data_IF_756038969011
#
_entry.id   IF_756038969011
#
_cell.length_a   1.000
_cell.length_b   1.000
_cell.length_c   1.000
_cell.angle_alpha   90.00
_cell.angle_beta   90.00
_cell.angle_gamma   90.00
#
_symmetry.space_group_name_H-M   'P 1'
#
loop_
_entity.id
_entity.type
_entity.pdbx_description
1 polymer ?
#
# COMPACT_ATOMS: atom_id res chain seq x y z
N UNK A 1 -73.23 -1.62 83.90
CA UNK A 1 -72.86 -2.34 84.53
C UNK A 1 -71.38 -2.81 83.93
N UNK A 2 -70.32 -2.39 84.66
CA UNK A 2 -69.20 -2.30 84.19
C UNK A 2 -68.61 -3.63 84.53
N UNK A 3 -67.79 -4.14 83.74
CA UNK A 3 -66.51 -5.12 83.93
C UNK A 3 -65.43 -4.87 83.17
N UNK A 4 -63.88 -4.04 83.94
CA UNK A 4 -62.97 -4.10 83.34
C UNK A 4 -62.05 -5.61 82.99
N UNK A 5 -61.50 -5.71 82.45
CA UNK A 5 -60.14 -6.81 81.61
C UNK A 5 -58.97 -6.05 81.36
N UNK A 6 -57.85 -6.44 82.09
CA UNK A 6 -56.76 -5.55 81.77
C UNK A 6 -56.17 -6.62 80.99
N UNK A 7 -55.35 -6.35 79.94
CA UNK A 7 -54.35 -7.12 78.92
C UNK A 7 -53.04 -6.80 79.25
N UNK A 8 -52.42 -8.08 79.49
CA UNK A 8 -51.05 -7.84 79.64
C UNK A 8 -49.85 -7.69 78.48
N UNK A 9 -48.83 -6.53 78.41
CA UNK A 9 -48.04 -6.38 77.82
C UNK A 9 -47.07 -7.63 76.88
N UNK A 10 -46.90 -8.60 76.22
CA UNK A 10 -46.38 -9.58 75.59
C UNK A 10 -44.93 -8.67 74.65
N UNK A 11 -44.25 -8.80 75.09
CA UNK A 11 -42.45 -8.06 74.08
C UNK A 11 -42.21 -9.38 73.48
N UNK A 12 -41.97 -8.85 71.93
CA UNK A 12 -42.25 -9.27 71.15
C UNK A 12 -40.62 -9.11 70.66
N UNK A 13 -39.79 -9.73 70.75
CA UNK A 13 -38.15 -9.63 70.27
C UNK A 13 -38.62 -10.03 68.87
N UNK A 14 -37.76 -8.41 67.82
CA UNK A 14 -37.49 -9.17 66.48
C UNK A 14 -36.00 -9.55 66.80
N UNK A 15 -36.18 -10.28 65.64
CA UNK A 15 -34.83 -11.08 65.48
C UNK A 15 -34.44 -10.40 63.92
N UNK A 16 -33.31 -9.53 63.80
CA UNK A 16 -32.88 -8.71 62.28
C UNK A 16 -31.78 -10.06 62.07
N UNK A 17 -32.50 -10.67 60.82
CA UNK A 17 -31.82 -11.79 60.41
C UNK A 17 -31.08 -10.94 58.89
N UNK A 18 -29.93 -10.02 59.33
CA UNK A 18 -29.20 -9.93 57.99
C UNK A 18 -28.24 -10.60 57.33
N UNK A 19 -29.51 -10.75 55.97
CA UNK A 19 -29.68 -11.58 54.75
C UNK A 19 -28.17 -10.77 53.97
N UNK A 20 -26.82 -10.85 53.85
CA UNK A 20 -25.75 -10.98 52.99
C UNK A 20 -26.59 -11.32 51.47
N UNK A 21 -27.14 -10.24 50.71
CA UNK A 21 -26.90 -10.89 49.26
C UNK A 21 -25.80 -10.78 48.83
N UNK A 22 -25.23 -11.59 48.14
CA UNK A 22 -23.99 -11.49 47.13
C UNK A 22 -24.72 -11.10 46.22
N UNK A 23 -25.09 -10.00 45.04
CA UNK A 23 -24.82 -9.55 44.05
C UNK A 23 -23.66 -10.39 42.99
N UNK A 24 -24.09 -11.35 42.13
CA UNK A 24 -22.99 -11.88 41.10
C UNK A 24 -22.31 -10.77 40.28
N UNK A 25 -20.81 -10.60 40.45
CA UNK A 25 -20.24 -9.26 39.90
C UNK A 25 -20.12 -10.22 38.11
N UNK A 26 -21.02 -9.96 37.32
CA UNK A 26 -20.85 -10.32 36.02
C UNK A 26 -19.25 -9.17 35.59
N UNK A 27 -18.36 -9.72 35.47
CA UNK A 27 -17.07 -9.38 35.40
C UNK A 27 -17.15 -9.62 33.67
N UNK A 28 -18.11 -9.27 33.00
CA UNK A 28 -17.63 -9.54 31.81
C UNK A 28 -17.00 -7.98 31.08
N UNK A 29 -15.86 -8.53 30.71
CA UNK A 29 -14.56 -6.92 30.70
C UNK A 29 -15.10 -6.95 28.97
N UNK A 30 -15.68 -5.13 28.78
CA UNK A 30 -15.40 -5.33 27.05
C UNK A 30 -14.43 -5.57 26.55
N UNK A 31 -15.12 -6.04 25.52
CA UNK A 31 -14.23 -6.90 24.07
C UNK A 31 -13.46 -5.31 23.85
N UNK A 32 -12.55 -4.77 23.51
CA UNK A 32 -11.97 -3.71 23.40
C UNK A 32 -13.00 -3.85 21.27
N UNK A 33 -13.51 -2.50 21.45
CA UNK A 33 -14.13 -2.23 20.10
C UNK A 33 -12.92 -2.27 19.44
N UNK A 34 -13.35 -3.05 18.11
CA UNK A 34 -12.15 -2.49 17.00
C UNK A 34 -12.31 -1.24 17.04
N UNK A 35 -11.07 -0.08 16.82
CA UNK A 35 -10.75 0.78 16.19
C UNK A 35 -11.89 1.21 15.03
N UNK A 36 -12.18 1.96 14.80
CA UNK A 36 -12.85 2.10 13.26
C UNK A 36 -11.58 2.58 12.28
N UNK A 37 -11.09 1.96 11.25
CA UNK A 37 -10.42 2.36 10.46
C UNK A 37 -10.26 3.60 10.83
N UNK A 38 -9.26 4.16 10.55
CA UNK A 38 -8.29 5.78 10.44
C UNK A 38 -8.08 5.56 8.97
N UNK A 39 -9.16 6.46 8.75
CA UNK A 39 -8.95 6.87 7.00
C UNK A 39 -7.50 7.56 6.86
N UNK A 40 -6.66 7.48 6.54
CA UNK A 40 -5.32 8.33 6.35
C UNK A 40 -6.08 9.13 5.07
N UNK A 41 -5.33 10.77 5.22
CA UNK A 41 -5.80 11.46 4.24
C UNK A 41 -4.65 12.67 4.97
N UNK A 42 -3.71 13.04 3.94
CA UNK A 42 -2.90 14.21 4.79
C UNK A 42 -1.65 14.18 4.14
N UNK A 43 -0.99 15.62 4.50
CA UNK A 43 0.40 15.21 4.18
C UNK A 43 1.41 14.86 5.52
N UNK A 44 2.25 14.01 5.10
CA UNK A 44 3.66 13.61 6.34
C UNK A 44 4.92 14.17 6.16
N UNK A 45 5.53 14.44 6.71
CA UNK A 45 7.03 15.16 6.71
C UNK A 45 7.96 13.75 6.72
N UNK A 46 8.68 13.71 5.55
CA UNK A 46 9.48 12.70 5.49
C UNK A 46 11.16 13.60 4.91
N UNK A 47 11.43 14.25 6.02
CA UNK A 47 12.74 14.56 5.94
C UNK A 47 13.08 16.29 5.67
N UNK A 48 13.72 17.33 5.98
CA UNK A 48 14.42 18.07 4.78
C UNK A 48 13.39 19.20 5.22
N UNK A 49 12.47 19.04 5.93
CA UNK A 49 11.07 20.04 5.62
C UNK A 49 10.42 19.66 4.79
N UNK A 50 10.58 18.63 3.97
CA UNK A 50 9.42 18.39 2.84
C UNK A 50 8.48 17.56 3.50
N UNK A 51 6.86 17.12 3.04
CA UNK A 51 5.86 16.86 2.97
C UNK A 51 5.20 15.79 1.62
N UNK A 52 4.96 14.51 2.10
CA UNK A 52 4.15 13.90 0.87
C UNK A 52 2.93 13.85 1.39
N UNK A 53 2.09 14.03 0.32
CA UNK A 53 0.66 13.34 0.32
C UNK A 53 0.13 12.22 0.08
N UNK A 54 -0.37 11.31 1.41
CA UNK A 54 -1.08 10.05 1.45
C UNK A 54 -2.86 9.84 1.64
N UNK A 55 -3.16 9.36 0.82
CA UNK A 55 -4.62 8.78 1.03
C UNK A 55 -4.61 6.85 1.50
N UNK A 56 -4.93 6.74 2.37
CA UNK A 56 -5.37 5.38 2.68
C UNK A 56 -7.21 5.12 2.95
N UNK A 57 -7.48 3.88 2.85
CA UNK A 57 -8.86 3.55 2.90
C UNK A 57 -8.76 2.08 3.29
N UNK A 58 -9.60 1.37 3.86
CA UNK A 58 -9.83 0.25 4.17
C UNK A 58 -9.18 -0.04 5.51
N UNK A 59 -9.40 -1.09 6.17
CA UNK A 59 -8.88 -1.77 6.99
C UNK A 59 -8.52 -3.42 6.97
N UNK A 60 -7.50 -3.78 7.54
CA UNK A 60 -7.04 -5.12 7.42
C UNK A 60 -5.82 -5.11 7.05
N UNK A 61 -4.83 -6.49 7.05
CA UNK A 61 -3.54 -7.04 6.48
C UNK A 61 -3.58 -7.80 5.44
N UNK A 62 -2.56 -8.29 4.78
CA UNK A 62 -1.33 -6.97 4.29
C UNK A 62 -2.44 -5.69 3.93
N UNK A 63 -1.61 -4.64 3.98
CA UNK A 63 -1.49 -3.26 3.60
C UNK A 63 -1.02 -3.11 2.18
N UNK A 64 -1.81 -2.80 1.30
CA UNK A 64 -2.03 -2.36 -0.24
C UNK A 64 -1.50 -1.05 -0.21
N UNK A 65 -0.13 -1.22 -0.82
CA UNK A 65 0.60 -0.29 -1.26
C UNK A 65 0.93 0.48 -3.01
N UNK A 66 -0.28 1.16 -3.13
CA UNK A 66 -0.38 1.87 -4.62
C UNK A 66 0.80 2.70 -5.28
N UNK A 67 1.75 2.42 -5.76
CA UNK A 67 2.71 3.07 -6.32
C UNK A 67 2.34 3.32 -7.81
N UNK A 68 2.28 4.77 -7.57
CA UNK A 68 2.31 4.92 -9.83
C UNK A 68 2.89 5.47 -10.57
N UNK A 69 2.85 5.13 -11.84
CA UNK A 69 3.36 5.26 -12.88
C UNK A 69 4.45 7.04 -12.40
N UNK A 70 5.29 7.16 -13.49
CA UNK A 70 5.95 8.32 -13.71
C UNK A 70 5.39 9.80 -13.88
N UNK A 71 5.35 10.80 -13.06
CA UNK A 71 4.79 11.89 -12.86
C UNK A 71 2.77 11.68 -12.23
N UNK A 72 3.60 10.45 -12.18
CA UNK A 72 1.68 10.55 -11.63
C UNK A 72 1.46 10.11 -10.04
N UNK A 73 0.65 10.36 -9.48
CA UNK A 73 0.09 10.30 -8.23
C UNK A 73 -0.89 9.23 -7.48
N UNK A 74 -2.10 9.78 -6.88
CA UNK A 74 -3.05 9.47 -6.14
C UNK A 74 -3.91 9.12 -6.81
N UNK A 75 -4.12 10.06 -8.03
CA UNK A 75 -5.13 10.09 -9.32
C UNK A 75 -5.37 9.20 -10.41
N UNK A 76 -4.04 8.18 -10.23
CA UNK A 76 -3.88 6.95 -11.22
C UNK A 76 -4.97 5.88 -10.89
N UNK A 77 -5.18 5.88 -9.13
CA UNK A 77 -5.72 4.72 -8.62
C UNK A 77 -6.83 5.15 -8.48
N UNK A 78 -7.62 6.19 -8.96
CA UNK A 78 -9.20 6.54 -8.47
C UNK A 78 -10.21 5.28 -9.28
N UNK A 79 -10.27 4.31 -9.83
CA UNK A 79 -10.79 3.69 -9.64
C UNK A 79 -10.46 2.18 -9.18
N UNK A 80 -9.18 2.05 -8.61
CA UNK A 80 -8.45 1.11 -8.21
C UNK A 80 -9.00 0.75 -6.78
N UNK A 81 -8.39 1.66 -5.95
CA UNK A 81 -8.09 2.20 -4.38
C UNK A 81 -9.63 1.85 -3.83
N UNK A 82 -11.06 2.37 -4.56
CA UNK A 82 -12.15 1.88 -3.64
C UNK A 82 -12.51 0.96 -3.36
N UNK A 83 -12.46 -0.57 -4.42
CA UNK A 83 -12.49 -1.78 -4.46
C UNK A 83 -11.38 -2.31 -3.98
N UNK A 84 -10.18 -1.75 -3.80
CA UNK A 84 -9.53 -3.12 -3.10
C UNK A 84 -9.44 -2.64 -1.37
N UNK A 85 -9.59 -1.41 -1.27
CA UNK A 85 -10.09 -1.03 -0.04
C UNK A 85 -11.34 -1.80 0.75
N UNK A 86 -12.01 -2.49 0.24
CA UNK A 86 -12.98 -3.41 0.48
C UNK A 86 -12.88 -4.75 1.32
N UNK A 87 -11.26 -4.91 0.38
CA UNK A 87 -10.86 -6.30 1.02
C UNK A 87 -9.99 -5.85 2.26
N UNK A 88 -8.68 -4.80 2.15
CA UNK A 88 -7.69 -4.64 3.00
C UNK A 88 -7.54 -3.29 2.90
N UNK A 89 -6.85 -2.39 3.72
CA UNK A 89 -6.43 -1.64 3.81
C UNK A 89 -5.31 -1.11 2.61
N UNK A 90 -5.89 0.19 1.75
CA UNK A 90 -5.26 0.35 0.74
C UNK A 90 -4.48 1.33 0.71
N UNK A 91 -3.35 2.24 0.72
CA UNK A 91 -3.01 3.12 0.15
C UNK A 91 -1.95 3.76 -1.07
N UNK A 92 -2.37 4.80 -1.52
CA UNK A 92 -2.05 5.77 -2.16
C UNK A 92 -0.86 7.04 -2.07
N UNK A 93 -0.16 7.50 -2.62
CA UNK A 93 0.37 8.46 -2.18
C UNK A 93 0.91 9.34 -3.74
N UNK A 94 1.25 10.24 -3.36
CA UNK A 94 2.18 11.58 -4.33
C UNK A 94 3.54 11.87 -3.87
N UNK A 95 4.08 11.36 -5.03
CA UNK A 95 5.92 11.53 -4.86
C UNK A 95 6.05 12.94 -5.04
N UNK A 96 7.53 13.16 -4.32
CA UNK A 96 7.85 14.58 -4.25
C UNK A 96 7.93 15.22 -5.63
N UNK A 97 7.29 16.48 -5.90
CA UNK A 97 6.92 17.22 -7.19
C UNK A 97 5.52 16.72 -7.81
N UNK A 98 5.29 15.57 -7.30
CA UNK A 98 3.37 15.64 -8.04
C UNK A 98 2.40 15.68 -7.14
N UNK A 99 1.68 15.66 -7.49
CA UNK A 99 -0.25 15.95 -6.96
C UNK A 99 0.38 17.05 -5.79
N UNK A 100 -0.45 16.45 -4.82
CA UNK A 100 -0.57 17.74 -3.40
C UNK A 100 0.93 17.65 -1.82
N UNK A 101 2.01 16.69 -2.76
CA UNK A 101 3.21 16.90 -2.24
C UNK A 101 4.24 17.97 -2.36
N UNK A 102 4.72 18.11 -1.70
CA UNK A 102 5.91 19.34 -1.58
C UNK A 102 7.02 18.82 -3.02
N UNK A 103 7.39 20.19 -3.48
CA UNK A 103 8.58 19.38 -5.11
C UNK A 103 9.60 18.88 -4.62
N UNK A 104 10.32 18.44 -5.45
CA UNK A 104 11.08 17.25 -5.16
C UNK A 104 12.72 18.57 -5.28
N UNK A 105 13.81 18.19 -4.83
CA UNK A 105 15.27 18.56 -4.10
C UNK A 105 16.24 17.62 -4.63
N UNK A 106 17.25 18.99 -5.75
CA UNK A 106 18.01 17.57 -5.68
C UNK A 106 17.75 16.93 -6.93
N UNK A 107 18.50 16.22 -7.40
CA UNK A 107 18.79 15.24 -7.99
C UNK A 107 18.64 13.91 -7.25
N UNK A 108 17.33 12.73 -7.40
CA UNK A 108 17.16 12.05 -6.51
C UNK A 108 17.50 10.37 -8.02
N UNK A 109 17.70 9.43 -6.93
CA UNK A 109 18.46 8.07 -6.86
C UNK A 109 16.88 7.25 -6.49
N UNK A 110 17.27 5.97 -6.51
CA UNK A 110 16.61 5.03 -6.46
C UNK A 110 16.66 5.03 -4.69
N UNK A 111 17.58 5.14 -3.74
CA UNK A 111 17.39 5.52 -2.34
C UNK A 111 16.88 6.58 -1.90
N UNK A 112 16.70 7.45 -2.50
CA UNK A 112 16.10 8.94 -2.40
C UNK A 112 14.79 8.79 -2.33
N UNK A 113 14.29 7.66 -3.15
CA UNK A 113 12.89 7.22 -3.32
C UNK A 113 12.26 6.44 -2.88
N UNK A 114 13.14 5.48 -2.44
CA UNK A 114 12.29 4.26 -1.33
C UNK A 114 12.93 4.68 -0.33
N UNK A 115 13.55 5.28 0.50
CA UNK A 115 13.84 6.24 1.67
C UNK A 115 12.86 6.94 1.86
N UNK A 116 12.05 7.79 0.99
CA UNK A 116 11.00 8.65 0.75
C UNK A 116 9.35 7.96 1.32
N UNK A 117 9.65 6.59 0.84
CA UNK A 117 8.49 6.14 0.97
C UNK A 117 8.52 5.60 2.44
N UNK A 118 9.75 4.93 2.86
CA UNK A 118 9.92 4.27 4.13
C UNK A 118 9.13 5.23 4.99
N UNK A 119 9.87 6.67 5.05
CA UNK A 119 9.77 7.76 6.10
C UNK A 119 8.14 8.04 6.02
N UNK A 120 7.44 7.87 4.64
CA UNK A 120 5.80 8.13 4.45
C UNK A 120 5.57 7.22 5.48
N UNK A 121 5.60 5.30 5.24
CA UNK A 121 4.93 4.67 5.93
C UNK A 121 4.94 4.81 7.54
N UNK A 122 5.79 5.51 7.84
CA UNK A 122 6.48 5.31 9.19
C UNK A 122 5.59 6.42 9.89
N UNK A 123 5.80 7.76 9.13
CA UNK A 123 4.97 8.92 9.38
C UNK A 123 3.60 8.93 9.70
N UNK A 124 2.80 8.16 8.89
CA UNK A 124 1.96 7.61 8.59
C UNK A 124 1.25 6.89 9.38
N UNK A 125 1.71 6.60 9.65
CA UNK A 125 1.37 4.69 10.63
C UNK A 125 1.18 3.93 9.77
N UNK A 126 1.16 3.63 9.19
CA UNK A 126 0.99 2.69 8.20
C UNK A 126 1.52 1.51 8.42
N UNK A 127 1.29 0.07 8.97
CA UNK A 127 1.98 -1.00 9.38
C UNK A 127 1.75 -2.18 7.97
N UNK A 128 3.06 -2.69 8.05
CA UNK A 128 3.33 -4.27 7.19
C UNK A 128 2.20 -5.18 7.76
N UNK A 129 2.63 -6.45 7.19
CA UNK A 129 2.95 -6.77 5.51
C UNK A 129 2.46 -5.78 4.76
N UNK A 130 3.44 -5.48 3.57
CA UNK A 130 2.80 -4.66 2.28
C UNK A 130 2.40 -5.85 1.51
N UNK A 131 1.60 -5.76 0.04
CA UNK A 131 1.51 -5.59 -1.34
C UNK A 131 1.64 -4.77 -2.22
N UNK A 132 2.69 -4.64 -2.82
CA UNK A 132 3.08 -3.46 -3.86
C UNK A 132 2.28 -3.56 -4.87
N UNK A 133 1.30 -2.84 -5.40
CA UNK A 133 0.66 -2.56 -6.43
C UNK A 133 1.73 -1.25 -7.46
N UNK A 134 2.40 -1.44 -8.48
CA UNK A 134 3.35 -0.49 -8.90
C UNK A 134 3.43 -0.26 -10.55
N UNK A 135 2.47 0.21 -11.07
CA UNK A 135 2.63 1.31 -12.41
C UNK A 135 3.96 1.72 -13.29
N UNK A 136 4.34 0.78 -14.47
CA UNK A 136 5.28 1.38 -15.35
C UNK A 136 6.74 1.96 -14.28
N UNK A 137 7.37 3.26 -14.05
CA UNK A 137 8.23 3.29 -13.77
C UNK A 137 8.36 3.59 -12.38
N UNK A 138 7.30 3.04 -11.60
CA UNK A 138 6.91 2.98 -10.09
C UNK A 138 7.23 1.43 -9.63
N UNK A 139 7.55 0.67 -10.93
CA UNK A 139 7.82 -0.88 -10.43
C UNK A 139 9.53 -0.78 -10.26
N UNK A 140 10.09 0.46 -10.45
CA UNK A 140 11.57 -0.07 -10.07
C UNK A 140 11.54 0.39 -8.60
N UNK A 141 10.88 1.55 -8.28
CA UNK A 141 10.74 2.43 -6.93
C UNK A 141 10.52 1.16 -5.85
N UNK A 142 9.22 0.25 -6.48
CA UNK A 142 8.34 -0.85 -5.14
C UNK A 142 9.82 -2.02 -5.90
N UNK A 143 10.34 -2.48 -6.36
CA UNK A 143 11.65 -3.28 -6.56
C UNK A 143 12.35 -2.29 -5.91
N UNK A 144 12.88 -1.98 -5.87
CA UNK A 144 13.91 -1.19 -5.01
C UNK A 144 13.68 -1.47 -3.32
N UNK A 145 12.77 -0.66 -2.96
CA UNK A 145 11.83 -1.00 -1.79
C UNK A 145 11.87 -2.35 -1.01
N UNK A 146 11.03 -3.23 -2.01
CA UNK A 146 11.39 -4.95 -1.77
C UNK A 146 12.73 -5.28 -1.10
N UNK A 147 13.34 -4.94 -2.18
CA UNK A 147 14.67 -5.62 -1.71
C UNK A 147 15.18 -5.30 -0.56
N UNK A 148 14.69 -4.05 0.26
CA UNK A 148 15.10 -3.23 1.20
C UNK A 148 14.57 -4.22 2.54
N UNK A 149 12.83 -3.86 2.19
CA UNK A 149 12.19 -4.91 2.66
C UNK A 149 11.28 -5.87 3.01
N UNK A 150 12.26 -6.77 2.99
CA UNK A 150 11.70 -8.01 2.12
C UNK A 150 11.25 -9.08 3.05
N UNK A 151 11.58 -8.76 4.54
CA UNK A 151 10.50 -9.48 5.17
C UNK A 151 9.15 -8.79 5.77
N UNK A 152 9.09 -7.24 5.20
CA UNK A 152 7.70 -7.19 5.21
C UNK A 152 6.95 -6.84 4.08
N UNK A 153 7.58 -7.49 2.81
CA UNK A 153 6.57 -7.74 1.74
C UNK A 153 5.54 -9.09 1.41
N UNK A 154 4.67 -8.95 1.12
CA UNK A 154 4.23 -10.32 1.51
C UNK A 154 3.44 -10.51 -0.44
N UNK A 155 3.12 -9.24 -0.91
CA UNK A 155 3.30 -9.88 -2.43
C UNK A 155 3.42 -8.77 -3.29
N UNK A 156 3.75 -8.73 -4.67
CA UNK A 156 3.52 -7.78 -5.60
C UNK A 156 3.06 -8.04 -7.00
N UNK A 157 2.38 -6.61 -7.25
CA UNK A 157 1.60 -6.36 -8.99
C UNK A 157 2.06 -5.89 -9.53
N UNK A 158 2.73 -5.79 -10.90
CA UNK A 158 3.38 -5.03 -11.64
C UNK A 158 2.58 -5.03 -12.67
N UNK A 159 2.40 -3.47 -13.36
CA UNK A 159 1.33 -3.33 -14.23
C UNK A 159 1.95 -2.62 -15.66
N UNK A 160 2.51 -2.96 -16.49
CA UNK A 160 3.38 -2.82 -17.54
C UNK A 160 4.92 -1.91 -16.99
N UNK A 161 5.51 -2.87 -15.88
CA UNK A 161 6.52 -1.95 -15.86
C UNK A 161 7.91 -2.38 -16.92
N UNK A 162 8.23 -1.51 -17.31
CA UNK A 162 9.13 -1.69 -18.65
C UNK A 162 10.58 -2.17 -18.21
N UNK A 163 11.36 -2.90 -19.26
CA UNK A 163 12.88 -3.06 -19.16
C UNK A 163 13.63 -1.75 -18.82
N UNK A 164 14.53 -1.62 -18.99
CA UNK A 164 15.79 -0.29 -18.48
C UNK A 164 16.24 -0.35 -19.83
N UNK A 165 16.56 1.28 -20.33
CA UNK A 165 17.12 1.47 -21.50
C UNK A 165 18.32 0.92 -21.43
N UNK A 166 18.83 0.14 -21.91
CA UNK A 166 20.01 -0.24 -22.22
C UNK A 166 21.21 0.22 -23.22
N UNK A 167 20.83 1.25 -24.14
CA UNK A 167 21.33 1.87 -24.85
C UNK A 167 20.89 3.43 -25.77
N UNK A 168 20.31 4.16 -24.55
CA UNK A 168 19.36 5.38 -24.87
C UNK A 168 19.99 6.52 -25.52
N UNK A 169 19.42 7.28 -26.65
CA UNK A 169 19.93 8.08 -27.76
C UNK A 169 20.58 9.35 -26.69
N UNK A 170 21.28 10.01 -27.35
CA UNK A 170 21.35 11.42 -26.54
C UNK A 170 20.46 12.44 -26.22
N UNK A 171 19.48 12.68 -26.78
CA UNK A 171 18.47 13.61 -27.25
C UNK A 171 17.44 12.96 -25.81
N UNK A 172 17.52 11.74 -25.96
CA UNK A 172 16.43 11.01 -24.59
C UNK A 172 17.12 10.69 -23.19
N UNK A 173 18.35 10.95 -23.14
CA UNK A 173 19.29 10.94 -21.76
C UNK A 173 19.21 12.46 -21.60
N UNK A 174 19.21 13.33 -22.47
CA UNK A 174 19.12 14.97 -22.23
C UNK A 174 17.66 15.39 -21.12
N UNK A 175 16.85 14.49 -21.61
CA UNK A 175 15.60 14.18 -21.04
C UNK A 175 14.80 13.62 -19.82
N UNK A 176 15.63 12.73 -19.61
CA UNK A 176 15.70 11.63 -18.51
C UNK A 176 16.49 12.44 -17.46
N UNK A 177 17.73 13.10 -17.01
CA UNK A 177 18.23 13.82 -16.86
C UNK A 177 17.56 14.44 -15.49
N UNK A 178 17.61 14.40 -14.09
CA UNK A 178 17.09 15.13 -13.50
C UNK A 178 17.02 16.71 -13.55
N UNK A 179 17.81 17.44 -14.44
CA UNK A 179 18.15 18.49 -14.62
C UNK A 179 16.72 19.23 -15.86
N UNK A 180 16.29 18.10 -16.65
CA UNK A 180 15.08 18.70 -17.27
C UNK A 180 14.21 19.13 -17.36
N UNK A 181 13.84 20.19 -17.60
CA UNK A 181 12.67 21.10 -17.10
C UNK A 181 11.50 20.54 -17.12
N UNK A 182 11.12 19.31 -17.58
CA UNK A 182 9.71 18.38 -17.55
C UNK A 182 9.85 17.69 -16.72
N UNK A 183 11.29 17.14 -16.14
CA UNK A 183 11.16 15.96 -14.78
C UNK A 183 10.73 16.95 -13.29
N UNK A 184 9.59 16.83 -13.19
CA UNK A 184 9.25 17.26 -12.09
C UNK A 184 9.62 16.66 -10.75
N UNK A 185 9.86 15.06 -10.86
CA UNK A 185 10.09 14.31 -9.51
C UNK A 185 11.83 14.67 -9.32
N UNK A 186 12.53 15.46 -10.32
CA UNK A 186 14.15 15.65 -10.44
C UNK A 186 14.61 14.29 -10.19
N UNK A 187 14.01 12.87 -10.49
CA UNK A 187 14.51 11.66 -10.41
C UNK A 187 15.78 11.23 -11.17
N UNK A 188 17.10 10.91 -11.52
CA UNK A 188 17.93 10.26 -12.28
C UNK A 188 16.67 9.02 -13.16
N UNK A 189 15.93 9.10 -14.32
CA UNK A 189 15.58 7.71 -14.72
C UNK A 189 16.49 6.50 -14.56
N UNK A 190 17.47 6.70 -15.75
CA UNK A 190 18.26 5.94 -16.05
C UNK A 190 18.80 5.41 -15.11
N UNK A 191 19.16 5.93 -13.88
CA UNK A 191 19.83 5.46 -12.64
C UNK A 191 18.60 4.64 -11.74
N UNK A 192 17.69 4.95 -11.57
CA UNK A 192 16.46 4.57 -11.06
C UNK A 192 16.56 3.71 -11.92
N UNK A 193 16.19 3.31 -13.14
CA UNK A 193 15.35 2.03 -13.67
C UNK A 193 16.47 1.40 -13.36
N UNK A 194 17.96 1.49 -13.97
CA UNK A 194 18.72 0.69 -13.82
C UNK A 194 18.84 0.00 -12.47
N UNK A 195 18.64 0.60 -11.36
CA UNK A 195 19.04 0.22 -10.28
C UNK A 195 17.68 -0.71 -9.62
N UNK A 196 16.70 -0.08 -9.63
CA UNK A 196 15.32 -1.19 -9.38
C UNK A 196 15.42 -2.73 -10.55
N UNK A 197 15.50 -2.03 -11.88
CA UNK A 197 15.90 -3.67 -12.33
C UNK A 197 17.27 -4.70 -11.79
N UNK A 198 17.85 -4.12 -11.41
CA UNK A 198 18.91 -4.92 -10.78
C UNK A 198 18.22 -5.78 -9.45
N UNK A 199 17.76 -4.55 -8.59
CA UNK A 199 17.55 -4.95 -7.50
C UNK A 199 16.13 -6.52 -7.41
N UNK A 200 15.54 -6.54 -8.46
CA UNK A 200 14.52 -7.56 -8.47
C UNK A 200 14.60 -8.95 -7.81
N UNK A 201 16.05 -9.61 -8.27
CA UNK A 201 16.63 -10.22 -8.26
C UNK A 201 16.48 -11.20 -6.16
N UNK A 202 16.16 -10.37 -5.53
CA UNK A 202 16.37 -10.02 -4.03
C UNK A 202 15.39 -10.47 -2.54
N UNK A 203 14.17 -10.37 -3.38
CA UNK A 203 13.32 -10.25 -2.81
C UNK A 203 12.66 -11.91 -2.22
N UNK A 204 12.53 -12.71 -3.22
CA UNK A 204 12.37 -14.17 -2.39
C UNK A 204 11.44 -14.84 -2.60
N UNK A 205 10.79 -15.60 -2.02
CA UNK A 205 9.22 -16.84 -2.44
C UNK A 205 8.32 -16.34 -1.62
N UNK A 206 7.24 -15.32 -2.71
CA UNK A 206 6.23 -14.78 -2.88
C UNK A 206 5.16 -14.35 -3.64
N UNK A 207 3.95 -13.95 -3.60
CA UNK A 207 3.01 -13.95 -4.77
C UNK A 207 3.47 -12.66 -5.51
N UNK A 208 3.85 -12.86 -6.89
CA UNK A 208 4.03 -12.17 -8.09
C UNK A 208 3.37 -12.76 -9.45
N UNK A 209 2.45 -10.68 -9.43
CA UNK A 209 1.68 -11.33 -10.52
C UNK A 209 2.70 -10.28 -11.46
N UNK A 210 3.14 -10.31 -13.11
CA UNK A 210 3.59 -9.53 -13.70
C UNK A 210 2.49 -8.87 -15.04
N UNK A 211 1.59 -8.05 -15.10
CA UNK A 211 0.67 -7.98 -15.96
C UNK A 211 1.05 -6.85 -17.22
N UNK A 212 1.68 -7.58 -18.26
CA UNK A 212 2.28 -7.02 -19.37
C UNK A 212 1.00 -6.73 -20.53
N UNK A 213 1.36 -5.42 -21.19
CA UNK A 213 0.76 -5.16 -22.34
C UNK A 213 1.36 -5.53 -23.86
N UNK A 214 0.57 -6.25 -24.62
CA UNK A 214 1.21 -6.80 -25.29
C UNK A 214 0.78 -5.76 -26.79
N UNK A 215 1.67 -5.04 -26.76
CA UNK A 215 1.75 -3.59 -28.21
C UNK A 215 2.08 -4.51 -29.52
N UNK A 216 2.22 -5.41 -29.58
CA UNK A 216 2.17 -5.96 -30.82
C UNK A 216 3.50 -5.89 -31.53
N UNK A 217 4.31 -6.02 -32.65
CA UNK A 217 5.48 -5.91 -32.84
C UNK A 217 5.81 -4.62 -33.40
N UNK A 218 6.70 -3.54 -32.62
CA UNK A 218 6.95 -1.90 -32.62
C UNK A 218 8.29 -1.93 -33.04
N UNK A 219 8.46 -0.80 -33.53
CA UNK A 219 9.46 0.00 -34.28
C UNK A 219 10.19 0.73 -33.58
N UNK A 220 10.09 1.34 -32.22
CA UNK A 220 10.41 2.42 -31.08
C UNK A 220 10.85 1.78 -30.11
N UNK A 221 12.02 2.08 -29.66
CA UNK A 221 12.82 1.74 -28.10
C UNK A 221 11.85 1.73 -27.48
N UNK A 222 10.69 2.39 -27.03
CA UNK A 222 9.45 2.28 -26.34
C UNK A 222 9.05 0.75 -26.47
N UNK A 223 8.65 0.70 -27.81
CA UNK A 223 8.02 -0.93 -27.79
C UNK A 223 8.88 -1.92 -27.68
N UNK A 224 10.32 -1.82 -27.84
CA UNK A 224 11.07 -2.84 -27.27
C UNK A 224 11.52 -3.08 -25.92
N UNK A 225 11.29 -2.21 -25.05
CA UNK A 225 11.20 -1.89 -23.62
C UNK A 225 10.10 -2.69 -22.98
N UNK A 226 9.15 -1.90 -23.56
CA UNK A 226 7.40 -2.48 -22.69
C UNK A 226 7.09 -3.92 -23.68
N UNK A 227 7.77 -4.85 -24.21
CA UNK A 227 8.02 -6.12 -24.99
C UNK A 227 7.41 -7.06 -24.22
N UNK A 228 6.52 -8.02 -24.00
CA UNK A 228 6.02 -9.07 -23.08
C UNK A 228 7.29 -10.01 -22.87
N UNK A 229 8.22 -9.94 -23.84
CA UNK A 229 9.20 -11.42 -23.15
C UNK A 229 10.47 -10.23 -22.66
N UNK A 230 10.58 -8.96 -22.91
CA UNK A 230 11.00 -7.95 -21.86
C UNK A 230 10.94 -8.03 -20.53
N UNK A 231 9.55 -7.86 -20.07
CA UNK A 231 8.74 -7.98 -19.08
C UNK A 231 8.68 -9.31 -18.10
N UNK A 232 8.62 -10.34 -19.02
CA UNK A 232 9.55 -11.36 -18.13
C UNK A 232 10.64 -11.75 -17.49
N UNK A 233 11.50 -10.51 -17.61
CA UNK A 233 12.68 -10.36 -16.58
C UNK A 233 12.40 -10.34 -15.40
N UNK A 234 11.22 -9.53 -15.00
CA UNK A 234 10.54 -9.45 -13.78
C UNK A 234 10.05 -10.81 -13.08
N UNK A 235 9.57 -12.01 -13.67
CA UNK A 235 9.59 -13.16 -13.04
C UNK A 235 10.59 -13.55 -11.99
N UNK A 236 11.96 -12.67 -12.40
CA UNK A 236 12.67 -13.67 -11.44
C UNK A 236 12.52 -13.21 -10.17
N UNK A 237 11.63 -12.05 -9.48
CA UNK A 237 11.43 -12.04 -8.55
C UNK A 237 11.20 -12.52 -7.30
N UNK A 238 10.19 -13.54 -8.75
CA UNK A 238 9.75 -14.50 -7.14
C UNK A 238 9.78 -15.94 -7.93
N UNK A 239 10.14 -17.23 -7.24
CA UNK A 239 9.91 -18.17 -7.83
C UNK A 239 8.60 -18.70 -7.65
N UNK A 240 7.56 -17.63 -7.45
CA UNK A 240 5.99 -17.81 -7.56
C UNK A 240 5.43 -16.92 -8.70
N UNK A 241 6.20 -16.27 -9.07
CA UNK A 241 6.19 -15.10 -10.03
C UNK A 241 5.12 -15.34 -11.54
N UNK A 242 4.24 -14.91 -11.91
CA UNK A 242 3.28 -15.16 -12.83
C UNK A 242 3.23 -13.80 -13.90
N UNK A 243 3.20 -14.69 -15.09
CA UNK A 243 3.21 -12.98 -15.93
C UNK A 243 1.28 -13.46 -16.96
N UNK A 244 0.95 -11.98 -16.74
CA UNK A 244 -0.67 -12.32 -17.39
C UNK A 244 -0.63 -11.30 -18.71
N UNK A 245 -0.96 -11.68 -20.04
CA UNK A 245 -0.91 -10.56 -21.02
C UNK A 245 -2.36 -9.86 -21.18
N UNK A 246 -2.05 -8.55 -21.51
CA UNK A 246 -2.94 -7.82 -21.49
C UNK A 246 -3.23 -6.97 -22.91
N UNK A 247 -4.43 -6.98 -23.59
CA UNK A 247 -4.71 -6.16 -24.61
C UNK A 247 -5.16 -5.31 -24.22
N UNK A 248 -4.58 -4.36 -23.44
CA UNK A 248 -5.27 -2.56 -23.21
C UNK A 248 -3.85 -1.86 -23.66
N UNK A 249 -4.14 -0.56 -23.60
CA UNK A 249 -2.49 0.24 -23.62
C UNK A 249 -2.08 0.51 -22.29
N UNK A 250 -1.07 1.53 -21.98
CA UNK A 250 -0.22 1.62 -21.29
C UNK A 250 -0.83 1.77 -19.54
N UNK A 251 -1.85 2.72 -19.59
CA UNK A 251 -2.47 2.83 -18.59
C UNK A 251 -3.52 1.85 -18.07
N UNK A 252 -3.00 0.32 -17.44
CA UNK A 252 -4.13 -0.67 -16.90
C UNK A 252 -5.12 -0.32 -16.17
N UNK A 253 -5.03 0.43 -15.52
CA UNK A 253 -5.03 0.76 -14.42
C UNK A 253 -6.53 2.10 -14.48
N UNK A 254 -6.85 2.44 -15.82
CA UNK A 254 -7.79 3.29 -16.12
C UNK A 254 -8.78 2.38 -17.28
N UNK A 255 -7.63 1.38 -18.55
CA UNK A 255 -8.29 0.74 -19.34
C UNK A 255 -9.14 0.04 -19.06
N UNK A 256 -8.58 -1.00 -18.10
CA UNK A 256 -8.81 -2.48 -17.13
C UNK A 256 -8.86 -2.92 -15.85
N UNK A 257 -9.37 -1.72 -15.23
CA UNK A 257 -9.64 -1.67 -13.55
C UNK A 257 -9.64 -2.97 -12.92
N UNK A 258 -11.22 -3.64 -13.34
CA UNK A 258 -11.60 -4.58 -12.62
C UNK A 258 -10.03 -5.78 -12.59
N UNK A 259 -9.50 -5.59 -13.81
CA UNK A 259 -8.65 -6.96 -14.17
C UNK A 259 -7.34 -6.41 -12.94
N UNK A 260 -6.83 -5.39 -12.72
CA UNK A 260 -5.75 -5.13 -11.74
C UNK A 260 -6.40 -5.47 -10.19
N UNK A 261 -8.02 -5.35 -9.82
CA UNK A 261 -8.34 -5.43 -9.05
C UNK A 261 -7.98 -7.01 -8.59
N UNK A 262 -8.76 -7.73 -9.39
CA UNK A 262 -8.78 -9.64 -9.42
C UNK A 262 -7.23 -9.95 -9.34
N UNK A 263 -6.44 -9.49 -9.83
CA UNK A 263 -4.99 -9.64 -9.94
C UNK A 263 -4.08 -9.23 -8.49
N UNK A 264 -4.63 -8.28 -7.71
CA UNK A 264 -4.57 -7.87 -6.72
C UNK A 264 -5.12 -8.62 -5.43
N UNK A 265 -6.59 -9.08 -5.48
CA UNK A 265 -7.21 -10.34 -4.83
C UNK A 265 -6.39 -11.35 -4.75
N UNK A 266 -6.08 -12.23 -5.96
CA UNK A 266 -5.66 -12.92 -6.54
C UNK A 266 -3.80 -13.18 -5.29
N UNK A 267 -3.64 -11.86 -5.34
CA UNK A 267 -2.16 -11.51 -4.56
C UNK A 267 -2.25 -11.94 -3.35
N UNK A 268 -3.82 -11.02 -2.58
CA UNK A 268 -3.88 -10.70 -1.60
C UNK A 268 -4.39 -12.74 -0.69
N UNK A 269 -5.05 -12.94 -1.74
CA UNK A 269 -5.34 -14.48 -1.33
C UNK A 269 -4.29 -16.01 -0.98
N UNK A 270 -2.63 -15.73 -1.74
CA UNK A 270 -2.04 -16.07 -1.98
C UNK A 270 -1.11 -16.12 -0.92
N UNK A 271 -1.24 -14.95 0.01
CA UNK A 271 -0.74 -14.21 1.10
C UNK A 271 -1.22 -14.68 2.30
N UNK A 272 -2.04 -15.57 2.75
CA UNK A 272 -3.14 -15.67 3.26
C UNK A 272 -2.07 -17.87 3.77
N UNK A 273 -2.06 -17.39 5.18
CA UNK A 273 -1.54 -18.60 5.76
C UNK A 273 -2.31 -19.86 5.83
#
# INVERSE_FOLDING_TARGET
MSVRGRIPLGVISFALLSGCASAPTDGSVPSPVPASPTAVNGSFEVGEGRTLHMECSGDGSPTVILEAGDESGVEEWSQVMPEVADLTRTCAYDRAGVGQSDPATGCRGLDDLTGDLDRLLAAADVPGPYVLVAASGGGYIASGFAAEHREEIAGVVFLDVPGPYLDPPPDLVARLTCDASTNIERRDYLAVEHAGWDARAEVGDIPVTVMSVDYGPGASLEAERTNVEVQRGWLVFSPRATQVVMHTGHGIAYEDPQRVIDEIEMVLEATSP
#
